data_IF_189464985317
#
_entry.id   IF_189464985317
#
_cell.length_a   1.000
_cell.length_b   1.000
_cell.length_c   1.000
_cell.angle_alpha   90.00
_cell.angle_beta   90.00
_cell.angle_gamma   90.00
#
_symmetry.space_group_name_H-M   'P 1'
#
loop_
_entity.id
_entity.type
_entity.pdbx_description
1 polymer ?
#
# COMPACT_ATOMS: atom_id res chain seq x y z
N UNK A 1 -2.13 -0.36 24.94
CA UNK A 1 -2.63 -0.51 23.68
C UNK A 1 -2.82 -2.03 23.62
N UNK A 2 -4.06 -2.54 22.70
CA UNK A 2 -4.46 -3.84 22.80
C UNK A 2 -5.01 -4.44 21.44
N UNK A 3 -4.64 -5.65 21.57
CA UNK A 3 -4.79 -6.18 19.98
C UNK A 3 -5.92 -7.25 20.23
N UNK A 4 -7.02 -6.57 19.31
CA UNK A 4 -8.82 -7.61 19.53
C UNK A 4 -9.16 -8.40 18.48
N UNK A 5 -9.42 -9.20 18.27
CA UNK A 5 -9.84 -10.04 17.22
C UNK A 5 -10.30 -9.07 16.30
N UNK A 6 -10.52 -9.15 15.32
CA UNK A 6 -10.86 -8.13 13.62
C UNK A 6 -12.45 -7.76 14.00
N UNK A 7 -13.31 -9.32 14.29
CA UNK A 7 -14.62 -8.83 14.28
C UNK A 7 -14.94 -7.80 15.23
N UNK A 8 -14.76 -8.07 16.38
CA UNK A 8 -14.70 -7.18 18.09
C UNK A 8 -14.27 -5.87 17.33
N UNK A 9 -13.29 -5.50 16.96
CA UNK A 9 -12.71 -4.39 16.60
C UNK A 9 -13.50 -3.43 15.55
N UNK A 10 -14.10 -4.49 14.32
CA UNK A 10 -15.50 -3.74 13.90
C UNK A 10 -16.29 -2.99 14.28
N UNK A 11 -17.15 -3.62 15.35
CA UNK A 11 -18.14 -4.01 15.96
C UNK A 11 -17.66 -2.66 17.07
N UNK A 12 -16.96 -2.34 17.54
CA UNK A 12 -16.28 -1.11 18.52
C UNK A 12 -16.33 0.21 17.66
N UNK A 13 -15.49 -0.57 16.52
CA UNK A 13 -15.11 0.64 15.58
C UNK A 13 -17.19 1.35 15.18
N UNK A 14 -17.47 0.11 14.90
CA UNK A 14 -19.05 0.99 14.04
C UNK A 14 -19.74 1.69 15.02
N UNK A 15 -19.93 0.87 16.64
CA UNK A 15 -20.59 1.82 17.69
C UNK A 15 -20.10 2.86 17.63
N UNK A 16 -18.82 3.58 17.94
CA UNK A 16 -18.02 4.99 18.19
C UNK A 16 -18.61 5.87 17.23
N UNK A 17 -18.40 4.89 15.78
CA UNK A 17 -18.87 5.61 14.38
C UNK A 17 -20.22 6.47 14.73
N UNK A 18 -21.13 6.06 15.58
CA UNK A 18 -23.08 5.57 15.73
C UNK A 18 -23.36 4.46 15.00
N UNK A 19 -24.47 4.22 15.47
CA UNK A 19 -25.28 3.28 14.91
C UNK A 19 -26.10 4.08 13.25
N UNK A 20 -26.39 5.28 13.40
CA UNK A 20 -27.18 6.19 12.80
C UNK A 20 -26.73 6.04 10.51
N UNK A 21 -25.84 4.94 10.41
CA UNK A 21 -25.15 4.40 9.49
C UNK A 21 -25.13 2.98 9.33
N UNK A 22 -26.18 2.38 9.13
CA UNK A 22 -26.42 0.70 9.10
C UNK A 22 -25.63 0.09 7.77
N UNK A 23 -25.20 1.00 7.16
CA UNK A 23 -24.61 0.69 5.53
C UNK A 23 -23.09 1.00 6.12
N UNK A 24 -22.35 1.46 7.41
CA UNK A 24 -21.23 1.63 7.27
C UNK A 24 -20.50 0.26 7.42
N UNK A 25 -19.55 0.17 5.93
CA UNK A 25 -18.46 -0.69 6.19
C UNK A 25 -17.17 -0.43 6.62
N UNK A 26 -16.87 -1.10 7.86
CA UNK A 26 -15.27 -0.74 8.52
C UNK A 26 -14.60 -1.59 7.59
N UNK A 27 -13.58 -1.24 7.34
CA UNK A 27 -12.17 -1.44 6.56
C UNK A 27 -11.70 -2.33 7.64
N UNK A 28 -10.86 -3.46 7.04
CA UNK A 28 -9.72 -3.96 7.95
C UNK A 28 -8.87 -2.60 8.59
N UNK A 29 -8.95 -1.88 9.26
CA UNK A 29 -7.91 -1.06 9.58
C UNK A 29 -6.70 -1.55 10.41
N UNK A 30 -5.78 -1.07 10.08
CA UNK A 30 -4.33 -1.54 10.77
C UNK A 30 -4.12 -0.87 12.18
N UNK A 31 -5.08 -0.30 12.29
CA UNK A 31 -4.80 0.37 13.83
C UNK A 31 -6.13 1.10 13.88
N UNK A 32 -6.85 1.74 15.10
CA UNK A 32 -7.57 2.55 15.45
C UNK A 32 -7.54 3.21 17.06
N UNK A 33 -7.92 4.66 16.82
CA UNK A 33 -7.46 5.46 17.89
C UNK A 33 -9.07 5.58 18.43
N UNK A 34 -9.64 4.88 19.92
CA UNK A 34 -10.69 4.89 20.46
C UNK A 34 -10.45 5.64 21.81
N UNK A 35 -11.96 7.06 21.89
CA UNK A 35 -11.89 7.42 23.01
C UNK A 35 -11.96 6.68 24.06
N UNK A 36 -11.48 6.32 25.60
CA UNK A 36 -11.41 5.43 26.73
C UNK A 36 -12.46 5.34 27.56
N UNK A 37 -13.94 6.31 26.93
CA UNK A 37 -14.81 6.03 27.89
C UNK A 37 -15.93 5.31 26.77
N UNK A 38 -15.47 5.53 25.30
CA UNK A 38 -16.50 4.53 24.01
C UNK A 38 -15.70 3.26 24.86
N UNK A 39 -14.56 3.07 24.54
CA UNK A 39 -13.91 1.52 24.39
C UNK A 39 -14.61 0.91 25.76
N UNK A 40 -14.82 1.41 26.38
CA UNK A 40 -15.11 0.75 28.15
C UNK A 40 -16.25 0.79 28.09
N UNK A 41 -17.77 1.62 27.68
CA UNK A 41 -19.03 1.08 27.29
C UNK A 41 -18.92 0.24 26.21
N UNK A 42 -18.12 0.24 25.21
CA UNK A 42 -18.04 -0.86 24.12
C UNK A 42 -17.72 -2.10 24.54
N UNK A 43 -16.76 -1.96 25.37
CA UNK A 43 -16.52 -3.58 25.69
C UNK A 43 -17.47 -3.88 26.98
N UNK A 44 -18.66 -3.74 27.51
CA UNK A 44 -19.81 -3.83 28.30
C UNK A 44 -20.32 -5.14 27.47
N UNK A 45 -20.85 -4.69 26.32
CA UNK A 45 -21.48 -5.24 25.15
C UNK A 45 -20.36 -6.54 24.75
N UNK A 46 -19.75 -6.21 23.88
CA UNK A 46 -18.85 -6.57 23.25
C UNK A 46 -17.96 -8.05 23.45
N UNK A 47 -17.67 -7.92 24.73
CA UNK A 47 -16.14 -8.73 25.24
C UNK A 47 -16.31 -8.27 26.41
N UNK A 48 -17.03 -8.65 27.20
CA UNK A 48 -17.42 -8.41 29.13
C UNK A 48 -15.56 -8.86 29.84
N UNK A 49 -15.12 -10.16 29.49
CA UNK A 49 -13.74 -10.68 29.81
C UNK A 49 -13.06 -9.42 29.52
N UNK A 50 -12.69 -9.03 28.12
CA UNK A 50 -12.00 -8.14 28.23
C UNK A 50 -11.94 -6.46 28.81
N UNK A 51 -13.23 -6.47 29.64
CA UNK A 51 -13.70 -5.61 30.27
C UNK A 51 -12.84 -5.71 31.56
N UNK A 52 -13.31 -7.17 32.63
CA UNK A 52 -12.98 -7.39 33.85
C UNK A 52 -11.03 -6.54 33.62
N UNK A 53 -10.13 -7.31 32.64
CA UNK A 53 -8.71 -6.87 32.73
C UNK A 53 -8.14 -5.76 32.28
N UNK A 54 -9.31 -4.94 31.52
CA UNK A 54 -9.04 -3.59 31.17
C UNK A 54 -9.81 -2.13 32.27
N UNK A 55 -10.36 -2.45 33.09
CA UNK A 55 -11.27 -1.41 34.07
C UNK A 55 -10.13 -1.47 35.05
N UNK A 56 -9.20 -2.28 35.19
CA UNK A 56 -8.30 -2.17 36.72
C UNK A 56 -6.93 -1.26 35.87
N UNK A 57 -6.88 -0.80 35.42
CA UNK A 57 -5.43 -0.36 34.17
C UNK A 57 -5.69 1.15 34.35
N UNK A 58 -4.41 2.00 34.38
CA UNK A 58 -4.72 3.18 34.27
C UNK A 58 -4.58 3.57 32.71
N UNK A 59 -5.80 3.41 31.81
CA UNK A 59 -5.62 3.53 30.42
C UNK A 59 -5.53 5.34 29.73
N UNK A 60 -4.60 5.29 28.87
CA UNK A 60 -4.39 6.56 28.33
C UNK A 60 -5.22 7.11 27.09
N UNK A 61 -6.15 8.31 26.98
CA UNK A 61 -6.97 8.64 26.23
C UNK A 61 -6.38 9.40 24.90
N UNK A 62 -6.60 9.20 23.52
CA UNK A 62 -7.18 8.27 23.22
C UNK A 62 -6.44 5.96 23.03
N UNK A 63 -7.25 5.56 23.57
CA UNK A 63 -6.53 4.00 23.38
C UNK A 63 -5.86 3.72 21.87
N UNK A 64 -4.76 2.70 21.38
CA UNK A 64 -4.69 2.31 20.68
C UNK A 64 -5.17 0.75 20.68
N UNK A 65 -5.92 0.73 19.42
CA UNK A 65 -6.59 -1.11 19.25
C UNK A 65 -6.03 -1.27 17.74
N UNK A 66 -5.94 -2.40 17.95
CA UNK A 66 -5.10 -2.60 16.60
C UNK A 66 -5.77 -4.56 16.61
N UNK A 67 -5.81 -4.89 15.19
CA UNK A 67 -6.17 -6.47 14.84
C UNK A 67 -5.45 -7.62 15.85
N UNK A 68 -5.66 -8.52 15.78
CA UNK A 68 -4.81 -9.12 16.38
C UNK A 68 -4.72 -10.54 15.09
N UNK A 69 -3.28 -10.69 14.49
CA UNK A 69 -3.28 -11.38 13.34
C UNK A 69 -3.97 -12.91 13.48
N UNK A 70 -4.39 -13.57 12.76
CA UNK A 70 -4.92 -14.70 12.33
C UNK A 70 -3.99 -15.44 12.30
N UNK A 71 -4.31 -17.18 12.99
CA UNK A 71 -3.29 -18.27 12.78
C UNK A 71 -2.24 -18.43 11.90
N UNK A 72 -3.29 -18.55 10.66
CA UNK A 72 -3.05 -18.42 9.24
C UNK A 72 -1.73 -17.43 8.90
N UNK A 73 -2.19 -16.09 9.22
CA UNK A 73 -1.36 -15.22 9.17
C UNK A 73 0.25 -15.69 9.72
N UNK A 74 0.45 -15.76 10.19
CA UNK A 74 1.19 -15.75 11.83
C UNK A 74 1.61 -17.19 10.96
N UNK A 75 1.25 -17.89 10.37
CA UNK A 75 1.57 -19.51 9.76
C UNK A 75 2.70 -18.89 8.26
N UNK A 76 2.61 -17.52 7.66
CA UNK A 76 2.34 -17.41 6.23
C UNK A 76 3.79 -16.53 6.61
N UNK A 77 4.01 -16.09 7.37
CA UNK A 77 5.57 -14.99 7.30
C UNK A 77 6.40 -15.49 8.00
N UNK A 78 7.64 -14.95 8.35
CA UNK A 78 8.65 -14.95 9.29
C UNK A 78 7.95 -14.08 10.65
N UNK A 79 8.57 -14.55 11.55
CA UNK A 79 8.41 -13.64 13.13
C UNK A 79 8.73 -12.29 12.99
N UNK A 80 9.91 -12.06 12.35
CA UNK A 80 10.69 -10.83 12.04
C UNK A 80 9.53 -9.90 11.24
N UNK A 81 9.06 -10.39 10.10
CA UNK A 81 7.97 -9.59 9.46
C UNK A 81 6.85 -9.15 10.48
N UNK A 82 5.88 -9.83 11.11
CA UNK A 82 4.97 -9.25 11.92
C UNK A 82 5.44 -8.48 13.02
N UNK A 83 6.78 -9.02 13.42
CA UNK A 83 7.12 -8.21 14.52
C UNK A 83 7.98 -6.46 14.48
N UNK A 84 8.40 -6.02 12.96
CA UNK A 84 8.25 -5.18 11.87
C UNK A 84 6.98 -4.70 11.57
N UNK A 85 6.09 -5.64 10.92
CA UNK A 85 4.44 -4.94 10.70
C UNK A 85 3.67 -4.49 11.73
N UNK A 86 3.76 -4.79 12.75
CA UNK A 86 2.83 -4.18 14.21
C UNK A 86 3.97 -3.03 14.67
N UNK A 87 4.80 -3.11 14.93
CA UNK A 87 6.02 -2.16 15.17
C UNK A 87 5.63 -1.27 14.61
N UNK A 88 5.40 -1.27 13.07
CA UNK A 88 5.41 0.07 12.34
C UNK A 88 3.52 1.06 12.43
N UNK A 89 2.51 -0.65 12.40
CA UNK A 89 1.08 0.23 12.70
C UNK A 89 0.96 0.66 14.35
N UNK A 90 1.79 0.72 15.49
CA UNK A 90 1.86 1.06 16.64
C UNK A 90 2.69 2.66 16.64
N UNK A 91 3.70 2.31 15.79
CA UNK A 91 4.48 3.40 15.66
C UNK A 91 3.65 4.78 14.89
N UNK A 92 2.89 4.12 13.88
CA UNK A 92 1.43 5.44 13.17
C UNK A 92 0.63 5.39 14.38
N UNK A 93 -0.18 4.68 14.93
CA UNK A 93 -0.67 4.93 16.01
C UNK A 93 -0.16 6.10 17.47
N UNK A 94 0.71 5.54 17.79
CA UNK A 94 1.19 6.47 18.60
C UNK A 94 1.73 7.93 17.90
N UNK A 95 2.52 8.13 17.00
CA UNK A 95 2.53 9.23 15.98
C UNK A 95 0.95 10.37 16.17
N UNK A 96 0.12 9.38 15.59
CA UNK A 96 -1.44 10.00 15.84
C UNK A 96 -2.03 10.15 16.85
N UNK A 97 -1.45 9.62 17.99
CA UNK A 97 -1.99 9.93 19.59
C UNK A 97 -1.39 11.36 19.83
N UNK A 98 -0.14 10.82 19.59
CA UNK A 98 0.72 12.39 20.15
C UNK A 98 0.61 13.41 19.50
N UNK A 99 0.35 13.29 17.99
CA UNK A 99 -0.43 14.62 17.19
C UNK A 99 -1.85 15.14 18.24
N UNK A 100 -2.86 14.28 18.39
CA UNK A 100 -4.43 14.80 19.06
C UNK A 100 -4.38 15.47 20.36
N UNK A 101 -3.14 14.22 21.45
CA UNK A 101 -3.03 14.61 22.10
C UNK A 101 -2.42 16.61 22.77
N UNK A 102 -1.36 16.87 21.87
CA UNK A 102 -0.60 17.91 21.81
C UNK A 102 -2.06 19.11 21.10
N UNK A 103 -2.66 18.83 19.95
CA UNK A 103 -3.86 19.52 19.96
C UNK A 103 -4.82 20.11 20.48
N UNK A 104 -4.81 19.06 21.13
CA UNK A 104 -6.22 19.35 22.59
C UNK A 104 -5.62 20.33 23.74
N UNK A 105 -4.42 19.82 23.99
CA UNK A 105 -3.52 20.65 24.83
C UNK A 105 -3.15 21.78 24.49
N UNK A 106 -3.03 22.22 23.15
CA UNK A 106 -2.19 23.60 23.24
C UNK A 106 -3.50 24.50 22.05
N UNK A 107 -4.59 23.45 21.79
CA UNK A 107 -6.12 24.49 21.25
C UNK A 107 -5.69 25.16 19.74
N UNK A 108 -4.30 24.38 19.13
CA UNK A 108 -3.75 25.22 17.83
C UNK A 108 -3.92 24.26 16.90
N UNK A 109 -5.39 23.67 16.80
CA UNK A 109 -6.12 23.39 15.42
C UNK A 109 -6.33 23.81 14.16
N UNK A 110 -6.66 25.39 14.37
CA UNK A 110 -6.54 26.33 12.93
C UNK A 110 -5.32 25.94 12.28
N UNK A 111 -3.78 25.93 12.98
CA UNK A 111 -2.44 26.30 12.53
C UNK A 111 -2.10 24.60 12.04
N UNK A 112 -1.94 23.62 12.60
CA UNK A 112 -1.80 22.28 12.91
C UNK A 112 -2.67 21.61 12.55
N UNK A 113 -4.02 21.51 12.41
CA UNK A 113 -4.92 20.84 12.36
C UNK A 113 -5.24 20.66 10.33
N UNK A 114 -6.39 20.24 10.20
CA UNK A 114 -6.72 19.65 8.63
C UNK A 114 -6.51 21.27 7.62
N UNK A 115 -7.14 22.40 8.55
CA UNK A 115 -7.13 23.88 7.73
C UNK A 115 -5.38 24.29 7.35
N UNK A 116 -4.56 24.22 8.88
CA UNK A 116 -3.20 23.68 8.42
C UNK A 116 -2.39 23.28 7.48
N UNK A 117 -3.24 22.19 7.29
CA UNK A 117 -2.52 21.06 6.48
C UNK A 117 -2.52 21.39 5.00
N UNK A 118 -3.81 21.60 4.92
CA UNK A 118 -4.52 22.08 3.57
C UNK A 118 -3.74 23.89 3.02
N UNK A 119 -3.63 24.30 3.74
CA UNK A 119 -2.50 25.39 3.64
C UNK A 119 -0.76 25.29 3.35
N UNK A 120 -0.61 23.99 3.54
CA UNK A 120 1.09 23.57 3.98
C UNK A 120 0.94 23.15 2.24
N UNK A 121 0.10 21.94 2.06
CA UNK A 121 0.27 21.00 1.13
C UNK A 121 -0.43 21.31 -0.59
N UNK A 122 -1.63 22.20 -0.02
CA UNK A 122 -2.49 22.99 -1.18
C UNK A 122 -3.67 21.60 -1.37
N UNK A 123 -5.03 21.94 -1.73
CA UNK A 123 -5.97 21.18 -1.53
C UNK A 123 -5.66 19.96 -2.70
N UNK A 124 -5.34 20.32 -3.92
CA UNK A 124 -4.76 18.77 -4.40
C UNK A 124 -4.30 17.87 -3.50
N UNK A 125 -3.26 18.27 -2.95
CA UNK A 125 -2.76 17.15 -2.46
C UNK A 125 -3.37 16.49 -0.64
N UNK A 126 -4.00 17.45 -0.11
CA UNK A 126 -5.17 16.95 0.53
C UNK A 126 -5.78 15.96 -0.29
N UNK A 127 -6.95 15.98 -1.38
CA UNK A 127 -7.54 15.54 -1.68
C UNK A 127 -7.06 14.22 -2.02
N UNK A 128 -5.85 13.73 -2.15
CA UNK A 128 -4.64 12.66 -2.99
C UNK A 128 -4.84 12.22 -1.88
N UNK A 129 -4.53 12.78 -0.53
CA UNK A 129 -4.45 11.87 0.54
C UNK A 129 -5.56 11.39 1.06
N UNK A 130 -6.86 12.19 0.72
CA UNK A 130 -8.21 11.42 1.46
C UNK A 130 -8.05 10.13 0.38
N UNK A 131 -8.05 10.09 -0.82
CA UNK A 131 -8.52 9.29 -1.61
C UNK A 131 -7.18 7.93 -1.59
N UNK A 132 -6.07 8.45 -1.30
CA UNK A 132 -5.26 7.12 -0.72
C UNK A 132 -5.77 6.55 0.41
N UNK A 133 -5.88 6.98 1.73
CA UNK A 133 -6.15 6.50 2.56
C UNK A 133 -7.22 5.54 2.86
N UNK A 134 -8.03 6.00 1.93
CA UNK A 134 -9.87 5.06 1.96
C UNK A 134 -9.42 4.14 1.00
N UNK A 135 -8.44 4.33 -0.55
CA UNK A 135 -8.08 3.55 -1.17
C UNK A 135 -7.86 2.22 -0.36
N UNK A 136 -6.57 2.13 0.50
CA UNK A 136 -5.61 1.38 1.19
C UNK A 136 -6.12 0.62 2.32
N UNK A 137 -7.47 1.45 2.54
CA UNK A 137 -8.60 0.66 3.78
C UNK A 137 -7.84 1.32 5.35
N UNK A 138 -7.53 2.26 5.22
CA UNK A 138 -6.57 2.96 6.12
C UNK A 138 -7.55 3.85 7.14
N UNK A 139 -8.18 4.40 6.31
CA UNK A 139 -9.34 4.86 7.36
C UNK A 139 -10.63 4.68 6.69
N UNK A 140 -12.03 4.57 7.70
CA UNK A 140 -13.23 4.81 7.26
C UNK A 140 -13.39 5.86 6.66
N UNK A 141 -14.48 5.29 5.58
CA UNK A 141 -14.86 5.96 4.60
C UNK A 141 -15.79 7.68 5.31
N UNK A 142 -15.50 8.22 4.33
CA UNK A 142 -16.41 9.63 5.03
C UNK A 142 -15.56 10.37 6.45
N UNK A 143 -14.35 9.91 7.04
CA UNK A 143 -14.05 10.84 8.10
C UNK A 143 -13.91 12.31 8.15
N UNK A 144 -14.27 12.99 9.30
CA UNK A 144 -14.04 14.44 8.83
C UNK A 144 -12.54 14.47 8.53
N UNK A 145 -12.32 15.99 8.23
CA UNK A 145 -11.04 16.86 7.95
C UNK A 145 -10.08 16.27 9.11
N UNK A 146 -10.32 16.50 10.55
CA UNK A 146 -9.65 16.78 11.64
C UNK A 146 -9.01 15.08 11.99
N UNK A 147 -9.65 14.27 11.52
CA UNK A 147 -9.69 12.80 11.80
C UNK A 147 -8.38 11.97 11.04
N UNK A 148 -8.97 12.69 9.33
CA UNK A 148 -8.55 12.03 8.14
C UNK A 148 -6.65 13.14 8.44
N UNK A 149 -6.54 13.95 8.98
CA UNK A 149 -5.02 15.24 9.11
C UNK A 149 -4.76 14.38 10.20
N UNK A 150 -5.08 13.93 10.89
CA UNK A 150 -4.42 13.16 12.21
C UNK A 150 -4.17 11.82 11.80
N UNK A 151 -4.64 11.15 10.99
CA UNK A 151 -4.38 9.75 10.17
C UNK A 151 -3.24 9.85 9.31
N UNK A 152 -3.12 10.86 8.82
CA UNK A 152 -1.84 11.28 7.48
C UNK A 152 -0.84 11.56 7.89
N UNK A 153 -0.98 12.26 8.84
CA UNK A 153 0.46 13.01 9.88
C UNK A 153 1.14 11.28 10.45
N UNK A 154 0.31 10.71 10.92
CA UNK A 154 0.79 9.23 11.36
C UNK A 154 1.47 8.43 10.18
N UNK A 155 0.61 8.58 8.83
CA UNK A 155 0.75 7.57 7.93
C UNK A 155 2.49 8.44 7.28
N UNK A 156 2.39 9.88 7.02
CA UNK A 156 3.10 10.37 6.33
C UNK A 156 4.65 9.73 7.27
N UNK A 157 4.56 9.89 8.53
CA UNK A 157 5.32 9.66 9.73
C UNK A 157 5.84 8.30 9.75
N UNK A 158 5.44 7.08 9.44
CA UNK A 158 5.18 5.98 9.08
C UNK A 158 6.27 5.84 7.75
N UNK A 159 5.77 6.14 6.99
CA UNK A 159 6.65 6.18 5.43
C UNK A 159 8.14 7.09 5.67
N UNK A 160 8.31 8.00 6.48
CA UNK A 160 9.29 8.71 6.62
C UNK A 160 10.49 7.65 7.38
N UNK A 161 10.31 6.67 8.23
CA UNK A 161 11.05 6.08 8.78
C UNK A 161 11.13 4.80 8.67
N UNK A 162 9.91 3.72 8.14
CA UNK A 162 9.84 2.48 8.05
C UNK A 162 9.91 2.53 6.07
N UNK A 163 9.94 3.54 5.55
CA UNK A 163 10.01 2.63 4.10
C UNK A 163 10.49 4.33 3.16
N UNK A 164 11.97 4.76 3.84
CA UNK A 164 12.23 5.88 3.80
C UNK A 164 12.48 6.39 2.06
N UNK A 165 12.12 7.16 0.92
CA UNK A 165 12.20 7.93 0.06
C UNK A 165 10.67 8.09 -0.65
N UNK A 166 9.82 6.56 -0.19
CA UNK A 166 8.74 6.50 -0.55
C UNK A 166 7.64 7.56 -0.34
N UNK A 167 7.70 8.55 0.38
CA UNK A 167 6.55 9.73 0.77
C UNK A 167 6.11 10.30 -0.68
N UNK A 168 7.04 11.02 -1.22
CA UNK A 168 7.08 11.33 -2.89
C UNK A 168 6.08 10.31 -3.91
N UNK A 169 5.96 9.24 -3.70
CA UNK A 169 5.23 7.72 -4.48
C UNK A 169 4.03 7.86 -3.86
N UNK A 170 3.92 7.88 -2.44
CA UNK A 170 2.49 8.22 -2.60
C UNK A 170 1.67 9.35 -2.62
N UNK A 171 2.58 10.77 -2.29
CA UNK A 171 2.09 11.69 -2.55
C UNK A 171 2.53 13.11 -3.71
N UNK A 172 2.18 12.30 -4.78
CA UNK A 172 3.23 12.81 -5.95
C UNK A 172 2.68 14.16 -6.02
N UNK A 173 1.24 14.85 -5.20
CA UNK A 173 0.99 15.96 -5.50
C UNK A 173 1.80 17.12 -4.79
N UNK A 174 2.31 16.80 -3.68
CA UNK A 174 3.02 17.07 -2.96
C UNK A 174 4.16 17.71 -3.10
N UNK A 175 4.93 19.08 -3.32
CA UNK A 175 6.00 19.79 -4.17
C UNK A 175 7.01 20.03 -3.18
N UNK A 176 6.43 20.52 -1.59
CA UNK A 176 7.80 21.29 -0.76
C UNK A 176 7.49 20.44 0.41
N UNK A 177 8.54 19.27 0.48
CA UNK A 177 8.24 18.41 1.14
C UNK A 177 9.35 18.99 2.77
N UNK A 178 10.21 19.66 2.23
CA UNK A 178 11.19 20.40 3.66
C UNK A 178 10.04 21.86 4.42
N UNK A 179 8.76 22.17 3.31
CA UNK A 179 8.21 23.01 4.41
C UNK A 179 6.67 22.01 4.83
N UNK A 180 6.68 20.68 4.54
CA UNK A 180 5.81 19.92 5.09
C UNK A 180 6.40 19.43 6.39
N UNK A 181 7.92 19.12 6.59
CA UNK A 181 8.87 18.67 7.26
C UNK A 181 8.95 19.45 8.42
N UNK A 182 9.03 20.87 8.09
CA UNK A 182 8.83 22.07 8.99
C UNK A 182 7.80 21.72 10.08
N UNK A 183 6.53 21.93 9.14
CA UNK A 183 5.64 22.18 9.81
C UNK A 183 5.00 20.78 10.39
N UNK A 184 5.54 20.06 10.36
CA UNK A 184 5.44 18.56 11.05
C UNK A 184 6.48 18.52 12.94
N UNK A 185 7.49 19.81 12.40
CA UNK A 185 8.35 19.65 13.81
C UNK A 185 7.86 20.71 14.48
N UNK A 186 7.14 22.09 13.98
CA UNK A 186 6.74 22.74 14.34
C UNK A 186 5.54 22.51 15.30
N UNK A 187 4.50 21.35 15.14
CA UNK A 187 3.58 20.86 15.26
C UNK A 187 4.26 19.78 16.78
N UNK A 188 5.40 19.97 17.16
CA UNK A 188 6.05 19.13 18.13
C UNK A 188 6.56 18.07 18.30
N UNK A 189 6.52 17.42 16.91
CA UNK A 189 6.66 16.10 16.71
C UNK A 189 8.11 15.87 16.26
N UNK A 190 8.81 15.13 17.03
CA UNK A 190 10.41 14.76 17.10
C UNK A 190 11.02 14.28 15.83
N UNK A 191 11.33 14.82 14.68
CA UNK A 191 11.30 14.15 13.67
C UNK A 191 13.15 14.12 13.12
N UNK A 192 13.83 13.30 13.89
CA UNK A 192 15.22 13.39 13.53
C UNK A 192 14.97 13.07 11.76
N UNK A 193 16.41 12.97 11.34
CA UNK A 193 16.75 12.48 9.86
C UNK A 193 16.60 10.92 10.14
N UNK A 194 15.99 10.37 9.07
CA UNK A 194 15.33 8.82 9.67
C UNK A 194 17.05 7.96 8.99
N UNK A 195 18.08 8.63 8.41
CA UNK A 195 19.17 7.14 7.80
C UNK A 195 20.23 8.09 8.05
N UNK A 196 20.60 8.83 8.91
CA UNK A 196 21.93 9.66 9.10
C UNK A 196 22.16 9.96 10.51
N UNK A 197 21.10 9.46 11.82
CA UNK A 197 21.20 9.98 13.29
C UNK A 197 21.55 8.37 13.82
N UNK A 198 22.11 8.84 15.47
CA UNK A 198 22.80 8.31 16.52
C UNK A 198 21.31 7.65 16.70
N UNK A 199 20.13 8.58 16.44
CA UNK A 199 18.89 8.80 17.45
C UNK A 199 17.52 8.37 16.46
N UNK A 200 16.77 7.53 16.91
CA UNK A 200 15.46 7.35 16.58
C UNK A 200 14.81 8.12 17.09
N UNK A 201 13.51 8.86 16.62
CA UNK A 201 12.14 9.36 16.93
C UNK A 201 12.44 8.68 19.03
N UNK A 202 11.80 9.45 19.57
CA UNK A 202 11.49 8.93 21.06
C UNK A 202 10.12 7.97 20.74
N UNK A 203 9.06 8.30 20.01
CA UNK A 203 8.04 7.22 19.87
C UNK A 203 8.00 5.94 19.32
N UNK A 204 9.07 6.27 17.95
CA UNK A 204 9.36 5.21 17.49
C UNK A 204 10.23 4.28 18.03
N UNK A 205 11.33 4.89 19.04
CA UNK A 205 12.17 3.72 19.98
C UNK A 205 11.09 3.25 21.32
N UNK A 206 9.83 3.82 21.60
CA UNK A 206 8.68 3.33 22.60
C UNK A 206 7.82 2.01 21.51
N UNK A 207 7.95 3.05 20.91
CA UNK A 207 6.89 1.30 19.73
C UNK A 207 7.38 0.08 19.68
N UNK A 208 8.79 0.08 19.71
CA UNK A 208 9.68 -1.08 19.30
C UNK A 208 9.20 -2.30 20.11
N UNK A 209 8.80 -3.10 19.48
CA UNK A 209 8.50 -4.57 20.51
C UNK A 209 9.95 -4.92 20.94
N UNK A 210 9.36 -5.31 22.64
CA UNK A 210 10.54 -6.10 23.42
C UNK A 210 11.38 -7.15 22.90
N UNK A 211 12.47 -6.91 23.03
CA UNK A 211 13.43 -8.45 22.41
C UNK A 211 13.89 -7.97 20.68
N UNK A 212 13.13 -7.32 20.07
CA UNK A 212 13.14 -7.15 18.74
C UNK A 212 14.21 -6.00 18.38
N UNK A 213 15.68 -6.71 18.00
CA UNK A 213 16.29 -5.78 17.29
C UNK A 213 17.01 -5.26 15.95
N UNK A 214 16.11 -5.47 14.93
CA UNK A 214 15.31 -5.23 13.52
C UNK A 214 15.67 -3.61 13.83
N UNK A 215 16.08 -3.60 12.53
CA UNK A 215 15.59 -1.89 11.59
C UNK A 215 14.55 -1.68 11.58
N UNK A 216 13.72 -0.31 11.94
CA UNK A 216 12.96 0.09 11.47
C UNK A 216 12.26 0.31 9.87
N UNK A 217 13.30 0.67 8.80
CA UNK A 217 13.66 0.48 7.51
C UNK A 217 13.73 -0.52 6.92
N UNK A 218 13.19 -0.95 5.58
CA UNK A 218 13.35 -1.71 5.13
C UNK A 218 13.71 -0.52 3.20
N UNK A 219 14.89 -0.48 2.84
CA UNK A 219 14.91 -0.29 1.54
C UNK A 219 13.78 -0.87 0.25
N UNK A 220 13.01 -0.03 0.21
CA UNK A 220 11.93 -0.02 -1.19
C UNK A 220 12.51 -0.67 -1.89
N UNK A 221 12.39 -1.35 -2.83
CA UNK A 221 13.07 -1.07 -4.38
C UNK A 221 11.95 -0.24 -4.74
N UNK A 222 12.36 1.50 -4.93
CA UNK A 222 11.66 2.03 -5.82
C UNK A 222 12.00 2.03 -7.39
N UNK A 223 10.63 2.50 -8.10
CA UNK A 223 11.05 2.30 -9.44
C UNK A 223 11.92 3.96 -9.76
N UNK A 224 13.03 3.89 -10.47
CA UNK A 224 13.65 5.20 -10.78
C UNK A 224 13.32 5.29 -12.35
N UNK A 225 13.69 6.58 -12.36
CA UNK A 225 13.27 7.48 -13.78
C UNK A 225 11.55 7.87 -13.23
N UNK A 226 10.33 7.54 -12.74
CA UNK A 226 9.56 8.06 -12.19
C UNK A 226 9.56 9.46 -12.08
N UNK A 227 8.45 10.77 -12.18
CA UNK A 227 9.20 12.26 -11.61
C UNK A 227 8.82 12.56 -10.41
N UNK A 228 7.83 11.34 -9.99
CA UNK A 228 7.01 11.91 -8.65
C UNK A 228 8.35 11.54 -7.31
N UNK A 229 9.62 10.41 -7.51
CA UNK A 229 10.18 10.11 -6.35
C UNK A 229 11.44 11.30 -5.76
N UNK A 230 11.82 12.05 -6.85
CA UNK A 230 12.71 13.19 -7.43
C UNK A 230 12.62 14.10 -6.31
N UNK A 231 11.48 14.42 -5.60
CA UNK A 231 11.34 15.56 -4.62
C UNK A 231 10.94 14.91 -2.92
N UNK A 232 11.27 13.75 -2.96
CA UNK A 232 11.29 13.56 -1.28
C UNK A 232 12.85 13.76 -1.29
N UNK A 233 13.58 14.72 0.11
CA UNK A 233 14.56 14.75 0.49
C UNK A 233 15.31 13.62 1.08
N UNK A 234 14.18 12.38 1.68
CA UNK A 234 14.46 11.29 2.73
C UNK A 234 14.74 10.28 1.06
N UNK A 235 15.01 10.90 -0.38
CA UNK A 235 15.12 9.74 -1.16
C UNK A 235 16.95 10.22 -1.37
N UNK A 236 16.97 11.30 -1.04
CA UNK A 236 18.50 12.08 -2.04
C UNK A 236 19.81 11.39 -1.01
N UNK A 237 19.40 10.76 -0.01
CA UNK A 237 20.53 11.05 1.03
C UNK A 237 21.32 9.46 1.34
N UNK A 238 21.10 8.72 -0.09
CA UNK A 238 21.06 7.11 -0.42
C UNK A 238 20.83 6.25 -0.18
N UNK A 239 21.25 5.05 -0.85
CA UNK A 239 20.81 3.65 -1.06
C UNK A 239 19.05 3.12 -0.76
N UNK A 240 18.64 3.30 -1.66
CA UNK A 240 17.94 2.57 -1.91
C UNK A 240 18.38 1.20 -3.57
N UNK A 241 18.50 -0.11 -2.87
CA UNK A 241 19.24 -0.91 -3.92
C UNK A 241 18.57 -0.42 -5.33
N UNK A 242 19.25 0.11 -5.98
CA UNK A 242 19.59 0.66 -7.32
C UNK A 242 18.95 -0.32 -8.30
N UNK A 243 17.63 -0.38 -8.37
CA UNK A 243 17.71 -1.76 -9.72
C UNK A 243 17.30 -1.12 -10.52
N UNK A 244 18.25 -0.49 -11.85
CA UNK A 244 17.88 0.11 -13.03
C UNK A 244 16.57 -0.64 -13.54
N UNK A 245 15.58 0.35 -13.77
CA UNK A 245 14.57 -0.55 -15.00
C UNK A 245 15.84 -0.68 -16.36
N UNK A 246 15.89 -1.59 -16.49
CA UNK A 246 16.83 -1.98 -17.90
C UNK A 246 15.34 -1.27 -18.77
N UNK A 247 16.60 0.02 -19.59
CA UNK A 247 15.81 0.88 -20.34
C UNK A 247 16.84 0.33 -21.63
N UNK A 248 15.63 -1.09 -21.96
CA UNK A 248 15.93 -1.53 -23.39
C UNK A 248 15.66 0.09 -24.33
N UNK A 249 16.30 0.62 -24.95
CA UNK A 249 15.84 2.02 -25.09
C UNK A 249 14.56 1.62 -26.23
N UNK A 250 13.85 2.61 -25.81
CA UNK A 250 12.14 2.25 -26.46
C UNK A 250 12.69 2.56 -28.00
N UNK A 251 12.17 1.83 -28.88
CA UNK A 251 12.11 1.98 -30.41
C UNK A 251 11.76 3.53 -30.89
N UNK A 252 12.65 4.14 -31.47
CA UNK A 252 12.50 5.62 -31.93
C UNK A 252 10.96 5.02 -32.94
N UNK A 253 9.72 5.82 -32.33
CA UNK A 253 8.83 6.15 -33.06
C UNK A 253 8.89 6.98 -34.42
N UNK A 254 8.62 6.06 -35.69
CA UNK A 254 8.50 6.34 -37.10
C UNK A 254 7.77 5.96 -37.34
N UNK A 255 6.62 7.15 -37.35
CA UNK A 255 5.02 6.67 -38.07
C UNK A 255 5.46 6.28 -39.81
N UNK A 256 5.40 5.38 -40.03
CA UNK A 256 4.71 5.05 -41.70
C UNK A 256 2.89 4.22 -41.66
N UNK A 257 2.53 5.55 -42.07
CA UNK A 257 1.16 5.86 -42.32
C UNK A 257 1.56 4.67 -43.70
N UNK A 258 0.48 3.07 -43.61
CA UNK A 258 0.53 2.51 -44.71
C UNK A 258 -1.51 2.39 -45.19
N UNK A 259 -1.80 2.86 -46.06
CA UNK A 259 -3.45 2.93 -46.22
C UNK A 259 -3.42 1.73 -47.56
N UNK A 260 -4.39 1.11 -47.10
CA UNK A 260 -5.12 0.16 -48.06
C UNK A 260 -5.16 -0.96 -47.72
N UNK A 261 -6.48 -1.56 -47.16
CA UNK A 261 -7.07 -2.46 -48.46
C UNK A 261 -8.67 -3.10 -47.60
N UNK A 262 -9.69 -2.98 -48.27
CA UNK A 262 -10.91 -3.23 -47.72
C UNK A 262 -11.67 -4.18 -47.05
N UNK A 263 -12.51 -3.81 -45.71
CA UNK A 263 -12.66 -4.86 -45.21
C UNK A 263 -14.00 -5.56 -45.25
N UNK A 264 -14.30 -6.84 -44.14
CA UNK A 264 -15.96 -7.39 -43.29
C UNK A 264 -16.15 -8.44 -42.93
N UNK A 265 -15.06 -9.39 -42.68
CA UNK A 265 -15.68 -10.75 -42.10
C UNK A 265 -14.08 -10.77 -41.32
N UNK A 266 -12.71 -10.61 -41.63
CA UNK A 266 -11.88 -10.79 -41.00
C UNK A 266 -11.52 -9.31 -39.71
N UNK A 267 -12.01 -8.78 -40.03
CA UNK A 267 -11.96 -7.19 -39.05
C UNK A 267 -13.07 -7.87 -38.30
N UNK A 268 -14.22 -8.11 -38.31
CA UNK A 268 -15.06 -8.40 -37.36
C UNK A 268 -14.68 -9.63 -36.58
N UNK A 269 -14.10 -10.52 -36.64
CA UNK A 269 -13.63 -11.74 -36.05
C UNK A 269 -12.08 -11.22 -35.38
N UNK A 270 -11.34 -10.43 -36.23
CA UNK A 270 -10.48 -9.89 -35.14
C UNK A 270 -10.83 -8.85 -34.01
N UNK A 271 -11.33 -8.00 -34.33
CA UNK A 271 -12.73 -7.04 -33.35
C UNK A 271 -13.20 -8.11 -31.97
N UNK A 272 -13.66 -9.00 -32.27
CA UNK A 272 -14.16 -10.27 -31.32
C UNK A 272 -13.31 -11.01 -30.54
N UNK A 273 -11.65 -11.44 -31.09
CA UNK A 273 -11.32 -11.43 -30.53
C UNK A 273 -10.23 -10.90 -29.76
N UNK A 274 -9.95 -9.76 -30.21
CA UNK A 274 -9.91 -8.62 -29.26
C UNK A 274 -10.24 -8.03 -28.33
N UNK A 275 -11.87 -8.10 -28.21
CA UNK A 275 -12.49 -7.87 -27.00
C UNK A 275 -13.06 -9.29 -25.97
N UNK A 276 -12.42 -9.99 -26.81
CA UNK A 276 -12.64 -11.70 -26.24
C UNK A 276 -11.03 -11.47 -25.03
N UNK A 277 -9.55 -10.91 -25.89
CA UNK A 277 -8.35 -11.03 -25.24
C UNK A 277 -8.70 -9.93 -24.11
N UNK A 278 -9.47 -8.66 -24.45
CA UNK A 278 -9.77 -7.46 -23.34
C UNK A 278 -10.54 -7.94 -22.18
N UNK A 279 -11.45 -8.95 -22.50
CA UNK A 279 -12.13 -9.34 -21.17
C UNK A 279 -11.56 -10.29 -20.33
N UNK A 280 -11.00 -11.08 -21.07
CA UNK A 280 -10.09 -12.11 -20.03
C UNK A 280 -8.98 -11.10 -19.32
N UNK A 281 -8.26 -10.44 -19.85
CA UNK A 281 -7.36 -9.49 -19.50
C UNK A 281 -7.89 -8.28 -18.02
N UNK A 282 -9.02 -7.67 -18.31
CA UNK A 282 -9.56 -7.09 -17.07
C UNK A 282 -9.83 -8.30 -16.28
N UNK A 283 -10.63 -9.31 -16.64
CA UNK A 283 -10.71 -10.72 -15.70
C UNK A 283 -9.09 -10.99 -15.10
N UNK A 284 -8.24 -11.29 -15.41
CA UNK A 284 -7.50 -11.35 -15.29
C UNK A 284 -6.89 -10.52 -13.64
N UNK A 285 -7.09 -8.84 -14.78
CA UNK A 285 -6.40 -7.93 -13.09
C UNK A 285 -7.78 -7.91 -11.92
N UNK A 286 -9.17 -8.16 -12.28
CA UNK A 286 -9.81 -8.56 -11.37
C UNK A 286 -9.46 -9.26 -10.41
N UNK A 287 -9.49 -10.74 -10.68
CA UNK A 287 -8.66 -11.78 -10.14
C UNK A 287 -7.91 -11.13 -9.00
N UNK A 288 -6.81 -10.91 -9.90
CA UNK A 288 -5.63 -10.83 -8.98
C UNK A 288 -5.71 -9.53 -8.40
N UNK A 289 -6.66 -8.25 -8.05
CA UNK A 289 -7.00 -7.69 -7.05
C UNK A 289 -8.01 -8.20 -6.06
N UNK A 290 -8.40 -9.48 -6.96
CA UNK A 290 -9.85 -10.00 -5.24
C UNK A 290 -8.68 -10.75 -4.42
N UNK A 291 -7.68 -11.38 -5.01
CA UNK A 291 -6.89 -11.68 -4.25
C UNK A 291 -6.45 -10.85 -2.72
N UNK A 292 -6.42 -9.92 -3.02
CA UNK A 292 -6.19 -8.96 -2.18
C UNK A 292 -7.40 -8.51 -1.07
N UNK A 293 -8.59 -9.55 -1.13
CA UNK A 293 -9.45 -8.95 -0.69
C UNK A 293 -10.47 -10.81 0.37
N UNK A 294 -9.73 -11.69 -0.23
CA UNK A 294 -10.47 -12.80 0.74
C UNK A 294 -9.43 -13.54 1.33
N UNK A 295 -8.93 -13.65 2.67
CA UNK A 295 -8.13 -14.00 3.51
C UNK A 295 -8.75 -15.66 3.55
N UNK A 296 -8.40 -16.52 2.47
CA UNK A 296 -8.94 -17.98 2.54
C UNK A 296 -8.45 -18.95 1.53
N UNK A 297 -7.30 -19.05 1.85
CA UNK A 297 -6.96 -20.39 1.50
C UNK A 297 -7.03 -21.34 0.27
N UNK A 298 -6.29 -20.49 -0.70
CA UNK A 298 -4.82 -21.59 -1.00
C UNK A 298 -3.57 -20.88 -1.63
N UNK A 299 -3.81 -19.49 -0.99
CA UNK A 299 -2.35 -18.71 -0.89
C UNK A 299 -1.03 -19.00 -0.46
N UNK A 300 -0.88 -19.97 0.37
CA UNK A 300 0.18 -20.73 0.61
C UNK A 300 0.58 -22.00 -0.35
N UNK A 301 -0.40 -22.78 -0.16
CA UNK A 301 0.21 -24.16 -1.59
C UNK A 301 0.39 -23.23 -2.75
N UNK A 302 0.03 -22.05 -3.47
CA UNK A 302 -0.12 -21.47 -3.88
C UNK A 302 1.73 -20.48 -4.75
N UNK A 303 1.89 -20.30 -2.83
CA UNK A 303 3.34 -19.43 -3.12
C UNK A 303 4.13 -20.55 -3.63
N UNK A 304 4.19 -21.54 -2.73
CA UNK A 304 5.46 -22.45 -2.74
C UNK A 304 5.61 -22.89 -4.26
N UNK A 305 4.26 -23.49 -4.88
CA UNK A 305 3.99 -23.88 -6.33
C UNK A 305 4.56 -22.35 -7.46
N UNK A 306 3.74 -21.21 -7.43
CA UNK A 306 4.66 -19.90 -8.03
C UNK A 306 6.16 -19.83 -7.97
N UNK A 307 6.67 -19.50 -7.24
CA UNK A 307 7.72 -19.54 -6.95
C UNK A 307 8.89 -20.49 -7.31
N UNK A 308 8.56 -21.76 -7.21
CA UNK A 308 9.70 -22.34 -8.34
C UNK A 308 8.90 -22.41 -9.60
N UNK A 309 8.26 -22.06 -10.34
CA UNK A 309 7.62 -22.12 -11.60
C UNK A 309 8.09 -20.32 -12.06
N UNK A 310 8.28 -19.50 -11.60
CA UNK A 310 8.47 -18.06 -11.82
C UNK A 310 10.03 -18.28 -12.89
N UNK A 311 11.09 -18.78 -12.69
CA UNK A 311 11.77 -19.22 -13.56
C UNK A 311 12.04 -20.00 -14.70
N UNK A 312 11.15 -20.90 -14.44
CA UNK A 312 10.86 -21.63 -16.05
C UNK A 312 9.53 -20.58 -16.79
N UNK A 313 9.18 -19.67 -15.96
CA UNK A 313 7.66 -18.78 -16.91
C UNK A 313 8.77 -18.04 -17.74
N UNK A 314 9.66 -17.27 -16.94
CA UNK A 314 10.76 -16.02 -17.19
C UNK A 314 11.74 -16.85 -18.52
N UNK A 315 12.00 -17.91 -18.64
CA UNK A 315 12.27 -18.73 -19.39
C UNK A 315 11.78 -19.16 -20.71
N UNK A 316 10.26 -19.27 -20.16
CA UNK A 316 9.29 -19.33 -21.34
C UNK A 316 8.95 -17.97 -22.11
N UNK A 317 9.22 -17.22 -21.00
CA UNK A 317 8.93 -15.58 -21.35
C UNK A 317 9.59 -14.94 -22.65
N UNK A 318 10.86 -15.23 -22.60
CA UNK A 318 12.44 -15.21 -23.24
C UNK A 318 12.62 -15.77 -24.77
N UNK A 319 11.61 -17.30 -24.54
CA UNK A 319 12.09 -18.45 -25.68
C UNK A 319 10.69 -17.95 -26.97
N UNK A 320 9.88 -17.24 -26.55
CA UNK A 320 8.69 -16.95 -26.66
C UNK A 320 8.94 -15.48 -27.46
N UNK A 321 9.81 -14.55 -27.21
CA UNK A 321 10.18 -13.42 -27.04
C UNK A 321 11.07 -13.42 -28.88
N UNK A 322 12.08 -14.86 -28.56
CA UNK A 322 13.03 -15.02 -29.32
C UNK A 322 12.86 -15.86 -30.52
N UNK A 323 11.48 -16.27 -30.56
CA UNK A 323 10.54 -17.03 -31.54
C UNK A 323 9.73 -15.88 -32.59
N UNK A 324 9.30 -14.77 -31.38
CA UNK A 324 8.49 -14.17 -31.84
C UNK A 324 9.54 -12.66 -33.20
N UNK A 325 10.56 -12.60 -32.54
CA UNK A 325 11.94 -12.05 -33.40
C UNK A 325 12.64 -12.69 -34.85
N UNK A 326 11.82 -13.90 -34.80
CA UNK A 326 12.46 -15.01 -36.19
C UNK A 326 11.88 -14.48 -37.12
N UNK A 327 10.81 -13.77 -36.99
CA UNK A 327 10.04 -13.38 -38.58
C UNK A 327 9.35 -14.54 -39.31
N UNK A 328 9.50 -15.67 -39.57
CA UNK A 328 8.94 -16.48 -40.84
C UNK A 328 7.74 -17.53 -40.34
N UNK A 329 7.03 -17.26 -39.70
CA UNK A 329 5.80 -17.95 -39.94
C UNK A 329 4.55 -17.10 -38.55
N UNK A 330 3.13 -17.73 -38.96
CA UNK A 330 2.11 -17.36 -38.43
C UNK A 330 2.24 -17.81 -36.75
N UNK A 331 2.00 -17.06 -35.28
CA UNK A 331 2.45 -17.83 -34.35
C UNK A 331 1.29 -18.97 -34.46
N UNK A 332 1.30 -19.77 -34.08
CA UNK A 332 0.63 -20.95 -34.02
C UNK A 332 0.06 -21.21 -32.61
N UNK A 333 -1.59 -21.29 -33.16
CA UNK A 333 -2.72 -20.85 -31.78
C UNK A 333 -2.81 -21.24 -30.38
N UNK A 334 -1.72 -21.68 -30.18
CA UNK A 334 -1.13 -21.76 -28.73
C UNK A 334 -1.10 -20.44 -28.06
N UNK A 335 -0.40 -19.70 -28.50
CA UNK A 335 0.82 -18.91 -28.58
C UNK A 335 -0.01 -17.34 -27.45
N UNK A 336 -1.28 -16.97 -28.23
CA UNK A 336 -2.00 -15.94 -27.73
C UNK A 336 -2.56 -16.47 -26.19
N UNK A 337 -2.68 -18.25 -25.83
CA UNK A 337 -3.18 -18.40 -24.52
C UNK A 337 -2.28 -18.71 -23.91
N UNK A 338 -0.89 -19.39 -24.22
CA UNK A 338 0.54 -18.61 -23.36
C UNK A 338 0.58 -17.47 -23.12
N UNK A 339 0.33 -16.41 -23.63
CA UNK A 339 0.58 -14.95 -23.58
C UNK A 339 -0.10 -14.71 -22.73
N UNK A 340 -1.72 -14.96 -23.03
CA UNK A 340 -2.39 -14.18 -21.49
C UNK A 340 -1.94 -15.13 -20.42
N UNK A 341 -2.07 -16.65 -20.34
CA UNK A 341 -1.15 -16.97 -19.16
C UNK A 341 -0.45 -16.18 -18.57
N UNK A 342 1.42 -15.69 -19.38
CA UNK A 342 1.89 -14.89 -18.66
C UNK A 342 1.54 -13.78 -18.28
N UNK A 343 0.50 -13.09 -18.77
CA UNK A 343 0.23 -11.83 -18.41
C UNK A 343 -0.67 -12.03 -17.58
N UNK A 344 -1.59 -13.10 -16.92
CA UNK A 344 -2.01 -13.30 -15.74
C UNK A 344 -1.08 -13.55 -14.64
N UNK A 345 0.10 -14.44 -14.74
CA UNK A 345 1.14 -14.29 -13.70
C UNK A 345 2.14 -13.17 -13.65
N UNK A 346 2.10 -12.20 -14.94
CA UNK A 346 2.83 -10.87 -14.20
C UNK A 346 2.32 -10.06 -13.72
N UNK A 347 0.75 -10.06 -13.95
CA UNK A 347 -0.07 -9.52 -13.09
C UNK A 347 0.14 -9.72 -11.69
N UNK A 348 -0.30 -11.35 -11.24
CA UNK A 348 -0.39 -11.60 -10.47
C UNK A 348 1.14 -12.32 -9.03
N UNK A 349 2.38 -11.81 -9.94
CA UNK A 349 3.98 -11.55 -9.79
C UNK A 349 3.65 -9.55 -9.41
N UNK A 350 3.41 -9.00 -9.86
CA UNK A 350 3.04 -7.63 -9.45
C UNK A 350 2.54 -7.43 -8.14
N UNK A 351 1.25 -7.58 -7.51
CA UNK A 351 0.72 -7.52 -6.99
C UNK A 351 1.07 -8.22 -5.91
N UNK A 352 2.24 -8.95 -5.76
CA UNK A 352 2.75 -9.88 -4.91
C UNK A 352 4.11 -9.46 -4.31
N UNK A 353 4.60 -8.91 -5.39
CA UNK A 353 5.85 -7.51 -5.07
C UNK A 353 5.45 -6.96 -4.12
N UNK A 354 4.09 -6.23 -5.38
CA UNK A 354 3.84 -4.88 -3.88
C UNK A 354 3.56 -5.04 -3.01
N UNK A 355 2.55 -6.16 -2.46
CA UNK A 355 2.74 -6.94 -1.09
C UNK A 355 3.51 -7.25 -0.42
N UNK A 356 4.56 -7.30 -0.94
CA UNK A 356 5.90 -7.75 -0.04
C UNK A 356 7.12 -6.76 -0.07
N UNK A 357 6.30 -4.94 -0.43
CA UNK A 357 7.32 -3.61 -0.11
C UNK A 357 8.44 -4.37 -1.60
N UNK A 358 8.00 -4.97 -2.58
CA UNK A 358 9.07 -4.82 -3.98
C UNK A 358 8.54 -3.86 -4.79
N UNK A 359 8.81 -2.76 -4.48
CA UNK A 359 7.33 -2.07 -5.84
C UNK A 359 8.40 -1.77 -7.02
N UNK A 360 9.85 -1.89 -7.18
CA UNK A 360 10.59 -2.18 -8.31
C UNK A 360 9.96 -3.43 -8.89
N UNK A 361 10.22 -4.77 -8.26
CA UNK A 361 9.59 -5.80 -8.47
C UNK A 361 7.98 -5.86 -9.23
N UNK A 362 7.56 -5.15 -8.39
CA UNK A 362 5.89 -5.04 -9.08
C UNK A 362 6.11 -4.47 -10.13
N UNK A 363 6.39 -3.48 -10.62
CA UNK A 363 6.03 -2.45 -11.48
C UNK A 363 7.17 -3.44 -12.57
N UNK A 364 8.08 -4.41 -12.61
CA UNK A 364 8.92 -5.00 -13.75
C UNK A 364 7.85 -5.80 -14.44
N UNK A 365 7.35 -6.26 -13.16
CA UNK A 365 6.11 -7.61 -13.93
C UNK A 365 4.83 -6.68 -14.32
N UNK A 366 4.50 -5.83 -13.95
CA UNK A 366 3.45 -4.93 -14.74
C UNK A 366 3.64 -4.47 -16.24
N UNK A 367 5.01 -4.18 -16.05
CA UNK A 367 5.57 -3.90 -17.34
C UNK A 367 5.51 -4.81 -18.27
N UNK A 368 5.98 -6.11 -17.76
CA UNK A 368 6.30 -7.00 -19.13
C UNK A 368 4.68 -7.51 -19.40
N UNK A 369 3.86 -7.58 -17.99
CA UNK A 369 2.63 -8.21 -18.53
C UNK A 369 2.04 -7.10 -19.78
N UNK A 370 1.85 -5.69 -19.46
CA UNK A 370 1.77 -4.69 -20.37
C UNK A 370 2.50 -4.73 -21.47
N UNK A 371 3.49 -5.51 -22.09
CA UNK A 371 4.21 -6.07 -23.31
C UNK A 371 3.31 -6.98 -23.52
N UNK A 372 2.95 -7.66 -23.13
CA UNK A 372 2.59 -9.10 -23.12
C UNK A 372 1.53 -9.34 -23.88
N UNK A 373 0.39 -7.71 -22.93
CA UNK A 373 -1.30 -7.16 -23.77
C UNK A 373 -0.92 -6.54 -24.79
N UNK A 374 -0.19 -6.14 -25.03
CA UNK A 374 -0.13 -4.89 -26.03
C UNK A 374 0.62 -6.23 -27.82
N UNK A 375 1.30 -7.15 -27.12
CA UNK A 375 1.68 -8.30 -28.40
C UNK A 375 0.60 -9.14 -28.68
N UNK A 376 -0.45 -9.25 -28.25
CA UNK A 376 -1.70 -10.12 -27.93
C UNK A 376 -3.18 -8.93 -28.60
N UNK A 377 -2.97 -7.85 -28.97
CA UNK A 377 -4.05 -6.97 -29.73
C UNK A 377 -3.58 -6.54 -30.76
#
# INVERSE_FOLDING_TARGET
MFLFHPRVLQRLVRRHLGDDSPNLTIPPLGHYLMPREVLLIGLEDENPDALAIIEGLNLPDPVILMPMPSAQELAAAASEHWLRRYWGHRFEAEVARAWQAARADNQDHATFGARGLVRVIGERAFHEARMLLEQDRRVVLDLDDETLCRQWVGFVTYLRYFVPGARAYFFPAIRDWDRLDRWLKDSGLDLPPPRHGRRWPQLLSRSRPSGFDGAPDYEPELPLNLPFGRNDPDLADGANTILPLLAKPAPTFVGETRAGTSPNRMAAESDRMAAQIEARCREALRQASALTRKPGWPASVWRDLAERLTPAMDLLATLLDRWSARGDSAPPGWVPAARLHLFRHGVQAAFRAEMAGRYGAALRHLCMAAHRYRDMT
#
